data_IF_746073509402
#
_entry.id   IF_746073509402
#
_cell.length_a   1.000
_cell.length_b   1.000
_cell.length_c   1.000
_cell.angle_alpha   90.00
_cell.angle_beta   90.00
_cell.angle_gamma   90.00
#
_symmetry.space_group_name_H-M   'P 1'
#
loop_
_entity.id
_entity.type
_entity.pdbx_description
1 polymer ?
#
# COMPACT_ATOMS: atom_id res chain seq x y z
N UNK A 1 -26.12 -5.14 -8.18
CA UNK A 1 -26.63 -4.21 -6.98
C UNK A 1 -25.12 -4.31 -6.50
N UNK A 2 -24.79 -2.81 -6.42
CA UNK A 2 -23.97 -2.93 -5.79
C UNK A 2 -23.05 -3.10 -4.19
N UNK A 3 -24.42 -3.16 -3.40
CA UNK A 3 -24.44 -3.99 -2.23
C UNK A 3 -24.18 -5.11 -2.14
N UNK A 4 -24.24 -6.18 -3.05
CA UNK A 4 -24.67 -7.89 -2.92
C UNK A 4 -23.34 -8.08 -3.09
N UNK A 5 -21.88 -6.78 -3.59
CA UNK A 5 -20.83 -7.73 -3.56
C UNK A 5 -19.77 -6.88 -3.20
N UNK A 6 -20.56 -6.15 -2.09
CA UNK A 6 -19.09 -5.53 -1.26
C UNK A 6 -19.26 -6.12 0.36
N UNK A 7 -18.73 -6.00 0.91
CA UNK A 7 -18.38 -6.84 2.78
C UNK A 7 -17.80 -5.34 3.19
N UNK A 8 -18.71 -5.07 4.65
CA UNK A 8 -18.20 -4.51 5.41
C UNK A 8 -16.98 -4.76 6.64
N UNK A 9 -16.14 -4.54 6.87
CA UNK A 9 -15.03 -5.33 7.68
C UNK A 9 -14.94 -3.89 8.91
N UNK A 10 -15.51 -4.50 9.90
CA UNK A 10 -14.31 -3.43 10.73
C UNK A 10 -13.02 -4.32 11.52
N UNK A 11 -12.05 -3.07 11.79
CA UNK A 11 -10.55 -3.71 11.93
C UNK A 11 -10.59 -2.68 13.57
N UNK A 12 -9.66 -3.01 14.26
CA UNK A 12 -9.36 -2.63 15.34
C UNK A 12 -7.62 -2.39 15.45
N UNK A 13 -6.96 -1.34 15.31
CA UNK A 13 -5.67 -1.27 14.89
C UNK A 13 -5.06 -0.40 15.71
N UNK A 14 -3.67 -0.20 15.37
CA UNK A 14 -2.73 0.62 15.50
C UNK A 14 -2.34 1.55 15.47
N UNK A 15 -1.98 2.88 15.86
CA UNK A 15 -1.87 4.27 15.90
C UNK A 15 -0.68 3.91 14.28
N UNK A 16 0.20 3.42 14.95
CA UNK A 16 1.29 3.18 13.88
C UNK A 16 0.77 2.78 12.02
N UNK A 17 -0.54 1.82 12.27
CA UNK A 17 -1.08 1.55 11.04
C UNK A 17 -2.28 2.83 10.81
N UNK A 18 -2.77 2.91 11.50
CA UNK A 18 -3.99 3.89 11.19
C UNK A 18 -2.72 5.05 10.34
N UNK A 19 -1.98 5.37 10.88
CA UNK A 19 -0.53 6.39 10.36
C UNK A 19 -0.24 5.94 8.48
N UNK A 20 -0.27 4.63 8.55
CA UNK A 20 0.06 4.25 7.30
C UNK A 20 -1.02 4.04 6.30
N UNK A 21 -2.34 4.24 7.00
CA UNK A 21 -3.48 4.27 6.23
C UNK A 21 -3.60 5.66 5.46
N UNK A 22 -3.17 6.27 6.45
CA UNK A 22 -3.24 7.87 6.00
C UNK A 22 -2.37 8.12 4.99
N UNK A 23 -1.49 7.78 4.96
CA UNK A 23 -0.15 7.84 3.98
C UNK A 23 -0.69 7.05 2.84
N UNK A 24 -1.31 6.09 2.70
CA UNK A 24 -1.63 5.42 1.39
C UNK A 24 -2.84 6.53 0.85
N UNK A 25 -3.61 6.99 1.69
CA UNK A 25 -4.77 7.24 1.19
C UNK A 25 -4.35 8.95 0.48
N UNK A 26 -3.27 9.16 1.09
CA UNK A 26 -2.49 10.64 0.72
C UNK A 26 -1.67 10.83 -0.56
N UNK A 27 -1.07 9.26 -0.80
CA UNK A 27 -0.34 9.19 -2.06
C UNK A 27 -1.18 8.96 -2.91
N UNK A 28 -2.81 7.95 -2.90
CA UNK A 28 -3.29 7.22 -3.92
C UNK A 28 -4.13 8.73 -4.40
N UNK A 29 -4.64 9.75 -3.41
CA UNK A 29 -5.61 10.66 -3.84
C UNK A 29 -4.19 11.86 -4.58
N UNK A 30 -2.72 11.81 -4.58
CA UNK A 30 -2.29 12.54 -4.98
C UNK A 30 -1.62 12.22 -6.49
N UNK A 31 -2.04 10.73 -6.41
CA UNK A 31 -1.88 10.03 -7.59
C UNK A 31 -2.95 9.99 -8.73
N UNK A 32 -4.13 9.88 -8.27
CA UNK A 32 -5.15 10.26 -9.55
C UNK A 32 -5.74 11.74 -9.51
N UNK A 33 -5.25 12.49 -8.40
CA UNK A 33 -6.25 13.97 -8.27
C UNK A 33 -7.69 13.29 -7.77
N UNK A 34 -7.97 12.99 -7.28
CA UNK A 34 -9.04 12.77 -6.82
C UNK A 34 -9.33 12.70 -4.84
N UNK A 35 -10.22 13.09 -4.24
CA UNK A 35 -9.68 12.41 -2.87
C UNK A 35 -10.19 11.25 -2.71
N UNK A 36 -9.02 10.30 -1.95
CA UNK A 36 -9.97 8.77 -2.15
C UNK A 36 -9.83 8.05 -0.52
N UNK A 37 -10.87 7.61 -0.57
CA UNK A 37 -10.61 6.64 0.84
C UNK A 37 -10.10 5.62 0.95
N UNK A 38 -9.56 5.00 2.00
CA UNK A 38 -9.17 3.82 2.26
C UNK A 38 -9.88 2.83 1.12
N UNK A 39 -10.99 2.62 1.80
CA UNK A 39 -11.78 1.33 0.79
C UNK A 39 -11.26 1.06 -0.68
N UNK A 40 -11.60 2.51 -0.96
CA UNK A 40 -11.33 2.77 -2.44
C UNK A 40 -9.40 2.38 -3.00
N UNK A 41 -8.67 2.86 -2.01
CA UNK A 41 -7.38 1.89 -1.72
C UNK A 41 -7.12 0.67 -2.18
N UNK A 42 -7.66 0.60 -0.94
CA UNK A 42 -7.81 -0.91 -0.80
C UNK A 42 -8.72 -1.75 -2.73
N UNK A 43 -9.59 -1.70 -2.78
CA UNK A 43 -9.61 -2.12 -3.92
C UNK A 43 -9.17 -1.69 -4.92
N UNK A 44 -8.59 -1.01 -5.13
CA UNK A 44 -7.89 -0.83 -6.38
C UNK A 44 -6.09 -0.99 -6.29
N UNK A 45 -5.78 -1.71 -5.12
CA UNK A 45 -4.81 -2.75 -4.99
C UNK A 45 -4.69 -3.85 -4.86
N UNK A 46 -6.29 -4.48 -4.87
CA UNK A 46 -6.39 -5.94 -4.48
C UNK A 46 -6.42 -6.59 -5.36
N UNK A 47 -6.23 -6.04 -6.81
CA UNK A 47 -5.73 -6.63 -7.95
C UNK A 47 -4.62 -6.82 -7.99
N UNK A 48 -3.47 -6.08 -7.43
CA UNK A 48 -2.32 -6.22 -7.39
C UNK A 48 -0.87 -6.73 -6.02
N UNK A 49 -1.80 -7.78 -5.71
CA UNK A 49 -1.45 -8.61 -4.55
C UNK A 49 -0.16 -9.32 -4.68
N UNK A 50 0.27 -10.14 -6.33
CA UNK A 50 1.39 -10.83 -6.45
C UNK A 50 2.51 -10.56 -6.07
N UNK A 51 3.11 -9.01 -5.79
CA UNK A 51 4.14 -8.49 -5.28
C UNK A 51 4.44 -8.64 -3.99
N UNK A 52 3.45 -8.43 -3.05
CA UNK A 52 3.29 -8.72 -1.62
C UNK A 52 4.18 -9.49 -1.02
N UNK A 53 3.92 -10.48 -1.72
CA UNK A 53 4.57 -12.18 -1.39
C UNK A 53 6.87 -12.04 -2.05
N UNK A 54 6.45 -11.30 -2.95
CA UNK A 54 8.44 -11.10 -3.22
C UNK A 54 8.74 -10.93 -2.31
N UNK A 55 8.52 -9.74 -1.36
CA UNK A 55 9.22 -8.78 -0.66
C UNK A 55 10.03 -10.01 0.66
N UNK A 56 11.71 -10.02 0.55
CA UNK A 56 12.34 -10.42 1.50
C UNK A 56 11.55 -11.12 2.88
N UNK A 57 11.59 -11.90 3.46
CA UNK A 57 11.26 -12.34 4.77
C UNK A 57 11.18 -11.41 6.01
N UNK A 58 12.66 -11.18 6.07
CA UNK A 58 13.25 -10.58 7.11
C UNK A 58 12.58 -8.79 6.79
N UNK A 59 12.64 -8.54 5.43
CA UNK A 59 11.84 -7.21 5.43
C UNK A 59 10.15 -7.36 6.02
N UNK A 60 9.55 -8.35 5.64
CA UNK A 60 8.29 -8.19 6.08
C UNK A 60 7.90 -8.38 7.73
N UNK A 61 8.90 -8.93 8.55
CA UNK A 61 9.31 -9.73 9.97
C UNK A 61 9.37 -8.46 10.40
N UNK A 62 10.18 -7.32 9.78
CA UNK A 62 10.57 -6.07 10.33
C UNK A 62 9.47 -5.48 9.79
N UNK A 63 8.35 -5.12 8.79
CA UNK A 63 7.49 -4.38 8.76
C UNK A 63 6.70 -4.53 10.29
N UNK A 64 6.43 -5.82 10.76
CA UNK A 64 5.51 -6.28 11.54
C UNK A 64 5.58 -5.74 13.08
N UNK A 65 6.86 -5.76 12.67
CA UNK A 65 7.71 -4.81 14.37
C UNK A 65 7.71 -3.74 14.65
N UNK A 66 8.12 -2.93 13.14
CA UNK A 66 7.60 -1.29 12.95
C UNK A 66 6.29 -1.05 13.30
N UNK A 67 5.33 -1.90 12.60
CA UNK A 67 3.82 -1.20 12.72
C UNK A 67 3.18 -2.21 12.84
N UNK A 68 3.16 -2.49 14.36
CA UNK A 68 2.23 -3.50 14.55
C UNK A 68 1.00 -3.42 14.40
N UNK A 69 -0.06 -4.21 14.09
CA UNK A 69 -1.49 -3.89 13.31
C UNK A 69 -2.57 -3.90 14.40
N UNK A 70 -2.53 -4.53 15.98
CA UNK A 70 -3.20 -4.57 16.65
C UNK A 70 -3.38 -3.16 17.22
N UNK A 71 -4.82 -2.94 17.94
CA UNK A 71 -4.79 -1.94 18.67
C UNK A 71 -6.40 -1.42 18.81
N UNK A 72 -6.35 -0.07 19.22
CA UNK A 72 -7.77 0.59 19.75
C UNK A 72 -8.10 1.31 19.14
N UNK A 73 -7.88 2.09 17.68
CA UNK A 73 -8.50 2.44 16.70
C UNK A 73 -9.28 1.70 15.57
N UNK A 74 -10.99 2.10 15.89
CA UNK A 74 -11.41 1.43 15.20
C UNK A 74 -11.68 2.16 13.67
N UNK A 75 -11.85 0.83 12.93
CA UNK A 75 -11.60 1.75 11.33
C UNK A 75 -12.73 0.93 10.79
N UNK A 76 -13.71 1.55 9.63
CA UNK A 76 -14.41 0.50 9.03
C UNK A 76 -14.22 0.50 7.82
N UNK A 77 -14.43 -0.31 7.17
CA UNK A 77 -13.99 -0.68 5.32
C UNK A 77 -15.20 -1.45 4.76
N UNK A 78 -15.68 -0.86 3.67
CA UNK A 78 -16.86 -1.36 2.92
C UNK A 78 -16.03 -1.55 1.59
N UNK A 79 -15.46 -2.44 1.59
CA UNK A 79 -14.95 -2.90 0.11
C UNK A 79 -15.23 -4.26 -0.74
N UNK A 80 -15.35 -4.16 -2.17
CA UNK A 80 -15.61 -5.42 -3.01
C UNK A 80 -15.57 -6.94 -2.33
N UNK A 81 -16.68 -7.83 -2.58
CA UNK A 81 -16.21 -8.76 -2.30
C UNK A 81 -14.46 -9.75 -2.68
N UNK A 82 -14.46 -9.08 -3.79
CA UNK A 82 -13.18 -9.45 -4.42
C UNK A 82 -11.89 -9.23 -3.91
N UNK A 83 -11.78 -8.00 -3.15
CA UNK A 83 -10.97 -7.36 -2.47
C UNK A 83 -10.94 -7.93 -1.18
N UNK A 84 -11.76 -8.65 -0.15
CA UNK A 84 -12.36 -9.23 0.91
C UNK A 84 -11.25 -10.77 0.77
N UNK A 85 -11.55 -10.76 -0.27
CA UNK A 85 -11.09 -12.33 -0.83
C UNK A 85 -9.75 -12.54 -0.78
N UNK A 86 -9.32 -11.17 -1.83
CA UNK A 86 -7.89 -10.90 -2.00
C UNK A 86 -6.91 -10.71 -0.18
N UNK A 87 -7.61 -9.85 0.35
CA UNK A 87 -6.48 -9.78 1.90
C UNK A 87 -6.50 -11.26 2.32
N UNK A 88 -7.64 -12.23 2.44
CA UNK A 88 -7.72 -13.22 3.33
C UNK A 88 -6.64 -14.34 2.16
N UNK A 89 -6.32 -13.88 1.02
CA UNK A 89 -5.86 -15.02 0.29
C UNK A 89 -4.17 -14.28 1.14
N UNK A 90 -3.80 -13.16 0.99
CA UNK A 90 -2.70 -12.53 1.25
C UNK A 90 -2.04 -12.54 2.81
N UNK A 91 -3.84 -12.31 3.57
CA UNK A 91 -3.10 -13.25 4.86
C UNK A 91 -2.84 -14.81 4.93
N UNK A 92 -3.50 -15.48 4.75
CA UNK A 92 -2.94 -17.11 4.03
C UNK A 92 -1.46 -17.40 3.65
N UNK A 93 -0.88 -16.97 2.80
CA UNK A 93 -0.11 -16.41 1.98
C UNK A 93 1.10 -16.16 3.18
N UNK A 94 1.00 -14.92 3.61
CA UNK A 94 2.12 -14.55 4.55
C UNK A 94 2.10 -15.64 5.49
N UNK A 95 0.91 -15.83 5.87
CA UNK A 95 1.12 -16.44 7.33
C UNK A 95 1.82 -17.71 6.87
N UNK A 96 1.82 -19.05 5.62
CA UNK A 96 2.89 -19.67 5.77
C UNK A 96 4.27 -19.01 5.31
N UNK A 97 4.42 -18.03 4.81
CA UNK A 97 5.78 -18.10 4.56
C UNK A 97 6.56 -17.23 5.69
N UNK A 98 5.67 -16.53 6.74
CA UNK A 98 6.28 -16.43 7.95
C UNK A 98 6.70 -16.82 8.75
N UNK A 99 5.54 -18.62 9.05
CA UNK A 99 5.32 -19.18 10.03
C UNK A 99 4.33 -18.80 10.85
N UNK A 100 3.51 -18.02 11.02
CA UNK A 100 3.26 -17.15 11.72
C UNK A 100 1.32 -17.10 11.58
N UNK A 101 0.76 -16.96 12.44
CA UNK A 101 -0.72 -16.39 12.46
C UNK A 101 -1.21 -15.56 12.09
N UNK A 102 -1.18 -14.67 10.86
CA UNK A 102 -1.50 -13.38 10.86
C UNK A 102 -3.15 -13.08 11.01
N UNK A 103 -3.51 -11.94 10.57
CA UNK A 103 -4.68 -11.21 10.77
C UNK A 103 -5.11 -10.77 9.79
N UNK A 104 -6.37 -10.04 9.50
CA UNK A 104 -6.76 -9.49 8.05
C UNK A 104 -6.69 -8.17 8.34
N UNK A 105 -5.84 -7.68 9.92
CA UNK A 105 -5.48 -6.61 9.91
C UNK A 105 -3.91 -6.44 9.25
N UNK A 106 -2.88 -7.27 9.70
CA UNK A 106 -1.83 -8.11 9.38
C UNK A 106 -1.34 -7.86 7.51
N UNK A 107 -3.07 -8.56 6.76
CA UNK A 107 -2.52 -8.26 5.73
C UNK A 107 -2.83 -7.02 5.03
N UNK A 108 -3.89 -6.24 5.41
CA UNK A 108 -4.51 -5.01 4.90
C UNK A 108 -2.72 -3.89 5.45
N UNK A 109 -1.93 -4.28 6.27
CA UNK A 109 -0.41 -3.58 6.75
C UNK A 109 0.10 -3.71 5.41
N UNK A 110 0.22 -5.18 5.06
CA UNK A 110 1.49 -5.59 3.70
C UNK A 110 1.12 -4.84 2.57
N UNK A 111 -0.59 -4.93 2.32
CA UNK A 111 -0.52 -4.44 1.03
C UNK A 111 -0.94 -3.15 1.43
N UNK A 112 -0.99 -2.25 2.38
CA UNK A 112 -0.38 -0.75 2.71
C UNK A 112 1.03 -0.72 2.33
N UNK A 113 1.81 -1.17 2.54
CA UNK A 113 3.42 -1.21 2.97
C UNK A 113 3.79 -1.39 1.27
N UNK A 114 3.04 -1.97 0.77
CA UNK A 114 3.50 -2.61 -0.73
C UNK A 114 3.84 -1.35 -1.29
N UNK A 115 2.26 -0.90 -1.49
CA UNK A 115 1.57 0.40 -2.12
C UNK A 115 2.67 1.43 -1.86
N UNK A 116 2.92 1.86 -0.56
CA UNK A 116 3.71 3.19 0.03
C UNK A 116 4.96 3.13 -0.48
N UNK A 117 6.02 1.57 -1.00
CA UNK A 117 6.96 1.25 -1.10
C UNK A 117 7.02 1.84 -2.92
N UNK A 118 6.20 0.92 -3.17
CA UNK A 118 5.62 1.25 -4.69
C UNK A 118 5.98 2.67 -4.85
N UNK A 119 5.26 3.56 -4.18
CA UNK A 119 4.50 4.71 -4.50
C UNK A 119 6.02 5.73 -4.64
N UNK A 120 6.91 5.60 -3.55
CA UNK A 120 8.02 6.35 -3.60
C UNK A 120 9.26 5.97 -4.14
N UNK A 121 8.88 4.40 -4.49
CA UNK A 121 10.28 4.12 -5.44
C UNK A 121 9.96 5.00 -6.48
N UNK A 122 8.55 4.76 -7.08
CA UNK A 122 8.40 5.94 -8.06
C UNK A 122 8.76 7.46 -8.08
N UNK A 123 8.90 7.84 -7.01
CA UNK A 123 8.91 9.51 -6.56
C UNK A 123 10.36 9.55 -6.97
N UNK A 124 11.24 8.50 -6.63
CA UNK A 124 12.76 8.36 -6.42
C UNK A 124 13.07 8.47 -7.75
N UNK A 125 12.72 7.73 -8.89
CA UNK A 125 12.74 7.28 -9.97
C UNK A 125 12.16 8.51 -11.04
N UNK A 126 11.48 8.98 -10.71
CA UNK A 126 11.16 10.30 -11.78
C UNK A 126 12.23 11.17 -10.94
N UNK A 127 12.47 11.68 -9.99
CA UNK A 127 13.72 12.43 -9.76
C UNK A 127 15.05 12.43 -10.10
N UNK A 128 15.20 11.15 -10.20
CA UNK A 128 16.13 10.83 -11.19
C UNK A 128 16.41 10.81 -12.52
N UNK A 129 14.87 10.31 -13.04
CA UNK A 129 14.80 11.00 -14.57
C UNK A 129 15.08 12.41 -15.11
N UNK A 130 14.32 13.27 -14.27
CA UNK A 130 14.49 14.47 -14.03
C UNK A 130 16.50 15.20 -14.22
N UNK A 131 16.62 14.50 -13.26
CA UNK A 131 18.27 14.96 -13.00
C UNK A 131 19.19 14.55 -13.59
N UNK A 132 18.98 13.07 -15.09
CA UNK A 132 19.54 12.24 -16.28
C UNK A 132 19.74 13.15 -17.07
N UNK A 133 20.88 12.95 -17.61
CA UNK A 133 21.35 13.54 -19.13
C UNK A 133 21.06 14.75 -19.80
N UNK A 134 20.47 14.16 -20.10
CA UNK A 134 20.70 14.84 -20.29
C UNK A 134 20.48 16.18 -21.00
N UNK A 135 20.67 15.90 -20.31
CA UNK A 135 21.53 15.90 -19.63
C UNK A 135 21.75 16.80 -20.05
N UNK A 136 21.86 16.58 -20.28
CA UNK A 136 22.22 17.29 -20.43
C UNK A 136 22.31 17.22 -20.63
N UNK A 137 21.68 17.13 -21.03
CA UNK A 137 21.66 17.22 -20.94
C UNK A 137 21.29 17.77 -20.53
N UNK A 138 21.30 17.90 -21.38
CA UNK A 138 21.30 18.44 -21.09
C UNK A 138 20.78 18.57 -20.47
N UNK A 139 21.15 18.46 -20.75
CA UNK A 139 20.78 19.35 -20.75
C UNK A 139 20.58 19.40 -20.21
N UNK A 140 20.61 18.89 -20.70
CA UNK A 140 20.38 20.00 -20.17
C UNK A 140 20.54 20.22 -19.94
N UNK A 141 20.06 20.43 -20.13
CA UNK A 141 20.19 20.89 -19.99
C UNK A 141 19.91 21.18 -19.31
N UNK A 142 19.19 21.40 -18.99
CA UNK A 142 19.18 21.52 -18.72
C UNK A 142 19.04 21.63 -18.13
N UNK A 143 18.44 21.89 -18.79
CA UNK A 143 18.44 22.21 -18.21
C UNK A 143 17.96 21.89 -17.52
N UNK A 144 17.43 21.63 -18.02
CA UNK A 144 17.04 22.48 -17.94
C UNK A 144 16.60 22.14 -18.02
N UNK A 145 16.36 22.45 -17.50
CA UNK A 145 16.15 23.07 -17.66
C UNK A 145 15.84 22.53 -16.84
N UNK A 146 16.00 23.34 -17.48
CA UNK A 146 16.02 23.32 -17.32
C UNK A 146 15.47 22.96 -16.92
N UNK A 147 16.06 23.49 -17.01
CA UNK A 147 16.05 23.46 -16.86
C UNK A 147 16.34 23.44 -16.46
#
# INVERSE_FOLDING_TARGET
MGAADSRDITLNISEPLFRLTTEGIRLHSNETLHHQTLSNLIDHRSSRTEKIGSHDTRTLKEHLTSIPSDGTIRIRLNISRTSATSLDEVKDLLSRQLDSKLTVADALSFLLFDYVVEQKAAQVMDKLDLSGPDPFGRNGFANGHSS
#
